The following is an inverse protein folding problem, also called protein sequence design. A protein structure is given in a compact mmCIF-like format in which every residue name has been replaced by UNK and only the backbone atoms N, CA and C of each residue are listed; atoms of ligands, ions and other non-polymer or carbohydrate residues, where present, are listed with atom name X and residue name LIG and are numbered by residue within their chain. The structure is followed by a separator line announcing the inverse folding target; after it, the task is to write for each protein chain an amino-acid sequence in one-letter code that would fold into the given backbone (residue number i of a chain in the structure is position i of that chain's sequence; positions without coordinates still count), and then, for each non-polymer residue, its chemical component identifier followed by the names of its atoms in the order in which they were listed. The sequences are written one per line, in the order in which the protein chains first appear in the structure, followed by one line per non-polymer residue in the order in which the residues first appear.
data_IF_149481389596
#
_entry.id   IF_149481389596
#
_cell.length_a   1.000
_cell.length_b   1.000
_cell.length_c   1.000
_cell.angle_alpha   90.00
_cell.angle_beta   90.00
_cell.angle_gamma   90.00
#
_symmetry.space_group_name_H-M   'P 1'
#
loop_
_entity.id
_entity.type
_entity.pdbx_description
1 polymer ?
#
# COMPACT_ATOMS: atom_id res chain seq x y z
N UNK A 1 -8.76 -5.90 12.49
CA UNK A 1 -7.31 -5.51 13.11
C UNK A 1 -7.39 -4.54 14.14
N UNK A 2 -5.90 -4.30 15.23
CA UNK A 2 -5.99 -3.43 15.73
C UNK A 2 -5.63 -2.07 15.69
N UNK A 3 -4.75 -1.83 14.39
CA UNK A 3 -4.93 -0.74 13.72
C UNK A 3 -5.91 -0.46 12.61
N UNK A 4 -6.48 0.92 12.80
CA UNK A 4 -7.60 1.01 11.66
C UNK A 4 -7.69 2.00 10.96
N UNK A 5 -6.73 3.04 11.79
CA UNK A 5 -6.63 4.46 11.49
C UNK A 5 -5.63 4.78 9.90
N UNK A 6 -4.68 3.45 10.07
CA UNK A 6 -3.53 3.80 9.01
C UNK A 6 -4.16 2.97 7.37
N UNK A 7 -5.37 2.42 7.56
CA UNK A 7 -6.24 2.15 6.07
C UNK A 7 -6.87 3.40 5.64
N UNK A 8 -6.60 4.59 5.73
CA UNK A 8 -6.51 5.68 4.95
C UNK A 8 -5.40 5.79 3.87
N UNK A 9 -4.59 5.43 4.53
CA UNK A 9 -3.28 5.31 2.71
C UNK A 9 -3.10 4.04 2.02
N UNK A 10 -4.02 2.94 2.69
CA UNK A 10 -4.32 2.22 1.86
C UNK A 10 -6.07 2.12 0.74
N UNK A 11 -6.61 2.81 0.87
CA UNK A 11 -7.68 3.22 0.21
C UNK A 11 -7.59 3.71 -1.47
N UNK A 12 -8.37 3.09 -2.14
CA UNK A 12 -8.03 3.02 -3.90
C UNK A 12 -8.60 4.34 -4.46
N UNK A 13 -8.40 4.25 -5.41
CA UNK A 13 -8.11 5.81 -6.40
C UNK A 13 -7.37 7.16 -5.80
N UNK A 14 -6.29 6.32 -5.24
CA UNK A 14 -5.87 7.44 -4.80
C UNK A 14 -4.35 7.44 -5.62
N UNK A 15 -3.93 8.03 -6.29
CA UNK A 15 -2.38 8.01 -7.21
C UNK A 15 -1.41 8.55 -6.54
N UNK A 16 0.09 8.13 -7.04
CA UNK A 16 1.07 8.58 -6.31
C UNK A 16 1.66 7.59 -5.97
N UNK A 17 3.36 7.71 -6.51
CA UNK A 17 4.04 6.81 -5.72
C UNK A 17 4.82 6.56 -3.95
N UNK A 18 5.44 5.70 -3.85
CA UNK A 18 5.71 5.56 -2.49
C UNK A 18 6.43 6.47 -1.36
N UNK A 19 7.13 7.59 -2.43
CA UNK A 19 6.99 8.46 -1.21
C UNK A 19 6.86 9.55 -1.00
N UNK A 20 5.64 9.92 -2.45
CA UNK A 20 4.27 10.47 -2.19
C UNK A 20 3.51 10.95 -1.05
N UNK A 21 2.83 9.15 -0.73
CA UNK A 21 2.09 8.88 -0.22
C UNK A 21 2.67 8.71 1.17
N UNK A 22 3.85 8.72 1.75
CA UNK A 22 4.43 8.33 2.69
C UNK A 22 4.89 9.28 3.51
N UNK A 23 5.02 10.25 2.64
CA UNK A 23 5.03 11.67 3.10
C UNK A 23 3.67 12.24 3.76
N UNK A 24 2.54 12.40 2.66
CA UNK A 24 1.16 11.90 2.86
C UNK A 24 1.04 11.88 4.05
N UNK A 25 0.86 10.59 4.14
CA UNK A 25 0.41 9.27 5.20
C UNK A 25 0.95 9.99 6.78
N UNK A 26 2.19 10.18 6.93
CA UNK A 26 3.19 10.91 7.67
C UNK A 26 2.29 11.74 8.59
N UNK A 27 2.33 13.24 7.33
CA UNK A 27 1.72 14.51 7.52
C UNK A 27 0.12 14.17 8.17
N UNK A 28 -0.66 13.09 7.51
CA UNK A 28 -1.94 12.46 7.86
C UNK A 28 -2.30 12.22 9.29
N UNK A 29 -0.87 11.44 9.86
CA UNK A 29 -1.32 10.97 10.96
C UNK A 29 -0.80 12.06 12.27
N UNK A 30 -0.23 12.52 12.20
CA UNK A 30 0.41 13.87 12.98
C UNK A 30 -0.93 14.61 13.42
N UNK A 31 -1.52 15.16 12.41
CA UNK A 31 -2.55 16.00 12.19
C UNK A 31 -3.71 14.88 12.52
N UNK A 32 -4.11 13.88 12.24
CA UNK A 32 -5.73 13.38 12.29
C UNK A 32 -5.65 12.26 13.47
N UNK A 33 -4.68 11.19 12.92
CA UNK A 33 -4.53 9.94 13.21
C UNK A 33 -4.18 9.75 14.82
N UNK A 34 -2.73 10.37 15.45
CA UNK A 34 -2.38 9.71 16.46
C UNK A 34 -3.21 10.08 17.76
N UNK A 35 -4.07 11.16 17.56
CA UNK A 35 -4.84 11.22 18.47
C UNK A 35 -6.07 9.69 19.07
N UNK A 36 -6.28 8.71 17.88
CA UNK A 36 -7.18 7.67 18.20
C UNK A 36 -6.41 6.91 19.09
N UNK A 37 -5.18 7.36 19.68
CA UNK A 37 -4.27 6.36 20.09
C UNK A 37 -3.98 4.66 20.09
N UNK A 38 -4.03 4.24 18.99
CA UNK A 38 -3.83 3.12 18.24
C UNK A 38 -2.36 2.48 18.41
N UNK A 39 -1.41 3.28 19.15
CA UNK A 39 0.13 3.05 18.78
C UNK A 39 0.58 3.10 19.93
N UNK A 40 -0.47 2.57 21.43
CA UNK A 40 -0.23 2.81 22.69
C UNK A 40 1.27 1.92 22.85
N UNK A 41 2.04 1.70 24.09
CA UNK A 41 3.51 0.86 23.76
C UNK A 41 4.19 1.43 23.05
N UNK A 42 4.23 2.11 21.89
CA UNK A 42 5.43 2.40 21.37
C UNK A 42 5.45 3.86 20.50
N UNK A 43 6.60 4.15 20.31
CA UNK A 43 6.82 5.11 19.63
C UNK A 43 6.68 4.90 18.26
N UNK A 44 6.12 5.62 17.37
CA UNK A 44 5.81 5.48 16.07
C UNK A 44 7.02 6.53 15.38
N UNK A 45 7.82 6.14 15.03
CA UNK A 45 9.36 7.23 14.18
C UNK A 45 8.30 7.56 12.57
N UNK A 46 8.17 6.78 12.10
CA UNK A 46 7.31 6.89 10.76
C UNK A 46 6.28 6.02 10.40
N UNK A 47 5.46 6.66 9.51
CA UNK A 47 4.56 5.65 8.85
C UNK A 47 4.78 5.75 7.42
N UNK A 48 4.63 5.20 6.66
CA UNK A 48 5.01 4.82 5.14
C UNK A 48 4.09 3.71 4.61
N UNK A 49 4.06 3.81 3.30
CA UNK A 49 3.67 2.74 2.52
C UNK A 49 4.82 2.63 1.02
N UNK A 50 4.47 1.25 0.65
CA UNK A 50 5.22 0.76 -0.61
C UNK A 50 4.52 1.81 -1.56
N UNK A 51 4.91 1.40 -3.11
CA UNK A 51 4.33 1.95 -4.12
C UNK A 51 2.94 1.54 -4.97
N UNK A 52 2.83 1.81 -6.21
CA UNK A 52 1.43 1.55 -6.44
C UNK A 52 1.39 0.17 -6.31
N UNK A 53 0.31 -0.83 -5.50
CA UNK A 53 0.14 -2.04 -6.20
C UNK A 53 -1.13 -2.14 -7.43
N UNK A 54 -0.74 -3.45 -7.94
CA UNK A 54 -1.16 -4.12 -9.46
C UNK A 54 -1.62 -5.30 -9.30
N UNK A 55 -2.30 -5.58 -10.02
CA UNK A 55 -2.66 -7.11 -10.02
C UNK A 55 -1.61 -7.83 -11.11
N UNK A 56 -0.91 -8.66 -10.87
CA UNK A 56 0.23 -9.36 -11.74
C UNK A 56 -0.30 -11.04 -11.49
N UNK A 57 -0.32 -11.56 -12.92
CA UNK A 57 -0.98 -12.54 -13.05
C UNK A 57 -0.40 -13.60 -14.08
N UNK A 58 -0.28 -14.97 -14.44
CA UNK A 58 0.64 -16.01 -14.52
C UNK A 58 -0.22 -15.87 -16.52
N UNK A 59 -1.74 -15.41 -16.51
CA UNK A 59 -2.04 -15.40 -17.58
C UNK A 59 -2.24 -13.93 -17.94
N UNK A 60 -2.33 -13.34 -19.48
CA UNK A 60 -2.89 -12.01 -19.52
C UNK A 60 -4.26 -11.26 -18.98
N UNK A 61 -4.65 -10.64 -18.24
CA UNK A 61 -5.30 -10.03 -18.06
C UNK A 61 -5.47 -8.52 -19.02
N UNK A 62 -6.25 -7.79 -19.02
CA UNK A 62 -6.62 -6.33 -19.93
C UNK A 62 -7.55 -5.38 -18.95
N UNK A 63 -8.74 -6.61 -18.28
CA UNK A 63 -9.79 -5.57 -17.66
C UNK A 63 -9.96 -6.12 -16.25
N UNK A 64 -10.52 -5.30 -15.24
CA UNK A 64 -10.81 -6.00 -13.82
C UNK A 64 -12.10 -6.51 -13.84
N UNK A 65 -12.98 -7.11 -15.01
CA UNK A 65 -13.41 -8.04 -14.67
C UNK A 65 -12.97 -9.38 -15.15
N UNK A 66 -12.27 -9.29 -15.88
CA UNK A 66 -11.18 -10.70 -16.22
C UNK A 66 -10.74 -11.28 -15.02
N UNK A 67 -10.45 -10.13 -13.88
CA UNK A 67 -10.25 -11.20 -11.90
C UNK A 67 -10.73 -11.97 -11.61
N UNK A 68 -12.15 -11.80 -11.82
CA UNK A 68 -13.54 -12.41 -11.39
C UNK A 68 -13.08 -13.95 -11.45
N UNK A 69 -13.19 -14.46 -10.42
CA UNK A 69 -12.95 -16.22 -10.46
C UNK A 69 -11.63 -16.14 -10.63
N UNK A 70 -10.44 -15.18 -10.48
CA UNK A 70 -8.99 -15.96 -10.32
C UNK A 70 -8.70 -16.17 -8.97
N UNK A 71 -7.73 -16.57 -8.88
CA UNK A 71 -7.21 -16.90 -7.76
C UNK A 71 -5.85 -16.21 -7.00
N UNK A 72 -5.99 -15.26 -6.46
CA UNK A 72 -5.15 -14.19 -6.32
C UNK A 72 -4.53 -14.00 -4.72
N UNK A 73 -2.92 -14.62 -4.77
CA UNK A 73 -2.59 -14.07 -3.40
C UNK A 73 -2.74 -13.28 -3.22
N UNK A 74 -3.35 -12.48 -1.72
CA UNK A 74 -3.78 -11.15 -1.40
C UNK A 74 -3.10 -10.99 -0.07
N UNK A 75 -2.71 -9.89 0.73
CA UNK A 75 -2.73 -10.08 1.63
C UNK A 75 -3.97 -9.29 2.59
N UNK A 76 -4.12 -8.85 3.68
CA UNK A 76 -5.50 -8.69 4.71
C UNK A 76 -5.69 -7.05 4.17
N UNK A 77 -6.96 -6.57 5.04
CA UNK A 77 -7.19 -5.73 5.33
C UNK A 77 -7.66 -4.55 3.87
N UNK A 78 -7.24 -3.72 3.31
CA UNK A 78 -8.19 -3.28 2.00
C UNK A 78 -7.77 -4.15 0.70
N UNK A 79 -6.71 -4.23 0.61
CA UNK A 79 -6.48 -5.29 -0.26
C UNK A 79 -7.23 -6.36 -0.52
N UNK A 80 -7.77 -7.35 0.68
CA UNK A 80 -8.22 -7.92 0.53
C UNK A 80 -9.70 -7.54 0.05
N UNK A 81 -10.73 -6.21 0.61
CA UNK A 81 -11.87 -5.78 0.39
C UNK A 81 -11.97 -5.35 -1.07
N UNK A 82 -10.82 -5.14 -1.40
CA UNK A 82 -10.67 -4.37 -3.37
C UNK A 82 -10.66 -5.76 -4.20
N UNK A 83 -9.96 -6.97 -3.38
CA UNK A 83 -9.76 -7.99 -4.30
C UNK A 83 -11.62 -8.69 -4.05
N UNK A 84 -12.20 -8.77 -3.01
CA UNK A 84 -13.14 -9.10 -3.28
C UNK A 84 -14.47 -8.40 -3.69
N UNK A 85 -14.18 -6.92 -4.02
CA UNK A 85 -15.35 -6.10 -4.29
C UNK A 85 -14.83 -6.36 -5.93
N UNK A 86 -13.56 -6.92 -6.81
CA UNK A 86 -13.32 -7.42 -8.06
C UNK A 86 -13.87 -8.50 -8.43
N UNK A 87 -14.40 -9.67 -7.19
CA UNK A 87 -14.80 -10.88 -7.66
C UNK A 87 -13.60 -12.00 -7.71
N UNK A 88 -12.45 -11.34 -7.24
CA UNK A 88 -11.28 -12.09 -7.03
C UNK A 88 -11.57 -13.40 -6.14
N UNK A 89 -11.35 -14.58 -6.53
CA UNK A 89 -10.08 -15.66 -5.46
C UNK A 89 -9.39 -15.69 -4.84
N UNK A 90 -9.56 -15.02 -3.65
CA UNK A 90 -8.65 -14.24 -2.81
C UNK A 90 -8.17 -15.64 -2.24
N UNK A 91 -6.41 -15.81 -1.78
CA UNK A 91 -5.85 -16.20 -1.43
C UNK A 91 -4.97 -16.15 -0.45
N UNK A 92 -5.47 -15.82 1.16
CA UNK A 92 -5.13 -15.26 2.13
C UNK A 92 -3.60 -16.20 2.79
N UNK A 93 -2.45 -15.32 2.60
CA UNK A 93 -0.90 -16.02 2.76
C UNK A 93 -0.20 -14.89 3.00
N UNK A 94 0.79 -15.20 3.96
CA UNK A 94 2.25 -13.87 4.00
C UNK A 94 2.62 -13.98 3.03
N UNK A 95 3.75 -12.58 2.63
CA UNK A 95 3.84 -12.22 1.56
C UNK A 95 5.40 -13.32 1.31
N UNK A 96 6.17 -13.87 1.72
CA UNK A 96 7.33 -14.94 2.23
C UNK A 96 6.41 -15.85 1.02
N UNK A 97 5.37 -16.57 1.14
CA UNK A 97 4.73 -17.73 0.37
C UNK A 97 4.33 -17.76 -0.64
N UNK A 98 4.73 -16.20 -1.34
CA UNK A 98 3.70 -15.99 -2.42
C UNK A 98 4.92 -16.84 -3.58
N UNK A 99 5.71 -17.20 -3.66
CA UNK A 99 6.35 -17.67 -5.14
C UNK A 99 5.58 -19.30 -5.32
N UNK A 100 6.12 -19.89 -3.61
CA UNK A 100 5.68 -21.02 -3.59
C UNK A 100 4.31 -21.61 -4.22
N UNK A 101 3.30 -20.20 -3.87
CA UNK A 101 1.63 -20.90 -4.20
C UNK A 101 1.31 -20.58 -5.39
N UNK A 102 2.24 -19.60 -6.31
CA UNK A 102 1.97 -19.28 -7.25
C UNK A 102 2.74 -20.46 -8.36
N UNK A 103 3.78 -21.02 -8.01
CA UNK A 103 4.78 -21.91 -8.75
C UNK A 103 3.92 -23.38 -8.17
N UNK A 104 3.48 -23.51 -6.81
CA UNK A 104 2.46 -24.83 -7.14
C UNK A 104 1.29 -24.58 -7.73
N UNK A 105 0.69 -23.61 -8.00
CA UNK A 105 -0.58 -23.49 -8.79
C UNK A 105 -1.82 -23.51 -7.96
N UNK A 106 -1.50 -22.89 -6.47
CA UNK A 106 -2.89 -22.55 -5.50
C UNK A 106 -2.93 -21.55 -6.35
N UNK A 107 -2.17 -20.51 -6.71
CA UNK A 107 -2.53 -18.73 -6.91
C UNK A 107 -2.59 -18.47 -8.32
N UNK A 108 -3.15 -17.89 -8.87
CA UNK A 108 -2.98 -17.52 -10.24
C UNK A 108 -2.22 -16.46 -10.63
N UNK A 109 -1.87 -15.51 -9.78
CA UNK A 109 -1.33 -14.21 -9.54
C UNK A 109 -1.95 -13.43 -7.77
N UNK A 110 -1.04 -12.54 -7.76
CA UNK A 110 -0.88 -11.82 -6.75
C UNK A 110 -1.45 -10.12 -6.70
N UNK A 111 -1.92 -9.49 -5.96
CA UNK A 111 -1.69 -8.47 -5.51
C UNK A 111 -0.39 -7.65 -5.00
N UNK A 112 0.44 -7.25 -5.60
CA UNK A 112 1.27 -6.96 -5.13
C UNK A 112 2.19 -5.34 -5.93
N UNK A 113 3.23 -4.80 -5.71
CA UNK A 113 3.75 -3.43 -5.83
C UNK A 113 5.12 -3.90 -7.19
N UNK A 114 6.34 -3.27 -7.85
CA UNK A 114 6.45 -4.14 -9.06
C UNK A 114 7.89 -4.36 -8.06
N UNK A 115 8.31 -3.61 -6.90
CA UNK A 115 9.80 -3.95 -6.14
C UNK A 115 9.62 -5.44 -5.59
N UNK A 116 8.32 -6.45 -5.58
CA UNK A 116 8.47 -7.90 -5.19
C UNK A 116 8.68 -8.37 -6.88
N UNK A 117 8.73 -8.11 -8.01
CA UNK A 117 9.24 -8.59 -9.41
C UNK A 117 10.58 -9.38 -8.74
N UNK A 118 11.39 -8.42 -7.72
CA UNK A 118 12.59 -8.68 -7.65
C UNK A 118 12.82 -9.82 -6.51
N UNK A 119 12.26 -9.02 -5.29
CA UNK A 119 12.16 -9.17 -3.95
C UNK A 119 11.88 -10.52 -3.74
N UNK A 120 10.72 -11.05 -4.34
CA UNK A 120 9.83 -12.53 -4.29
C UNK A 120 10.30 -13.25 -5.48
N UNK A 121 11.31 -12.48 -6.37
CA UNK A 121 11.25 -13.57 -7.84
C UNK A 121 9.83 -13.70 -8.30
N UNK A 122 8.70 -12.81 -8.37
CA UNK A 122 7.38 -12.90 -9.30
C UNK A 122 7.61 -12.71 -10.53
N UNK A 123 8.82 -11.77 -11.00
CA UNK A 123 8.69 -11.97 -12.42
C UNK A 123 9.84 -13.01 -13.31
N UNK A 124 9.83 -14.25 -12.24
CA UNK A 124 9.79 -15.41 -12.87
C UNK A 124 8.55 -16.24 -13.45
N UNK A 125 7.37 -15.78 -12.62
CA UNK A 125 6.14 -16.89 -12.83
C UNK A 125 5.27 -15.47 -13.45
N UNK A 126 4.83 -14.45 -12.88
CA UNK A 126 3.74 -13.52 -12.94
C UNK A 126 4.21 -12.64 -14.20
N UNK A 127 3.40 -12.79 -15.53
CA UNK A 127 4.27 -12.23 -16.66
C UNK A 127 3.80 -11.03 -17.08
N UNK A 128 2.38 -10.58 -16.71
CA UNK A 128 1.54 -9.77 -17.35
C UNK A 128 1.38 -9.07 -15.77
N UNK A 129 1.06 -7.45 -15.74
CA UNK A 129 0.26 -6.72 -14.64
C UNK A 129 -0.97 -6.04 -15.68
N UNK A 130 -1.73 -5.96 -14.66
CA UNK A 130 -2.72 -4.54 -14.77
C UNK A 130 -2.49 -3.41 -13.63
N UNK A 131 -2.00 -2.13 -14.21
CA UNK A 131 -2.08 -0.90 -13.50
C UNK A 131 -3.02 -0.21 -13.40
N UNK A 132 -3.10 0.32 -12.16
CA UNK A 132 -4.16 1.92 -12.05
C UNK A 132 -3.14 3.02 -12.09
N UNK A 133 -3.35 4.01 -13.19
CA UNK A 133 -2.09 4.99 -13.16
C UNK A 133 -3.43 5.90 -11.71
N UNK A 134 -4.41 5.76 -11.63
CA UNK A 134 -5.07 6.44 -10.32
C UNK A 134 -4.95 5.81 -8.97
N UNK A 135 -4.10 4.70 -9.05
CA UNK A 135 -3.47 3.75 -7.72
C UNK A 135 -4.96 2.94 -7.87
N UNK A 136 -4.36 1.16 -7.46
CA UNK A 136 -4.82 0.10 -6.89
C UNK A 136 -5.21 0.41 -5.44
N UNK A 137 -4.16 -0.20 -4.67
CA UNK A 137 -4.16 0.49 -3.75
C UNK A 137 -2.07 0.62 -3.18
N UNK A 138 -2.11 0.72 -1.63
CA UNK A 138 -1.00 0.78 -0.93
C UNK A 138 -1.19 -0.52 0.36
N UNK A 139 -0.02 -0.63 0.65
CA UNK A 139 -0.28 -1.42 2.68
C UNK A 139 0.92 -0.27 3.40
N UNK A 140 -0.07 0.28 4.06
CA UNK A 140 0.72 1.26 5.29
C UNK A 140 1.45 0.34 6.43
N UNK A 141 2.69 1.26 6.33
CA UNK A 141 3.56 0.38 7.57
C UNK A 141 3.88 1.77 8.52
N UNK A 142 4.91 1.41 9.59
CA UNK A 142 5.21 1.99 10.60
C UNK A 142 6.44 1.45 10.91
N UNK A 143 7.68 2.33 10.99
CA UNK A 143 8.26 2.22 12.47
C UNK A 143 8.17 2.46 13.38
N UNK A 144 8.35 1.79 14.54
CA UNK A 144 8.55 1.95 15.83
C UNK A 144 9.37 1.35 16.43
N UNK A 145 9.14 2.01 18.11
CA UNK A 145 9.91 1.95 18.94
C UNK A 145 9.44 1.65 20.12
N UNK A 146 10.18 0.59 20.86
CA UNK A 146 9.18 0.03 22.22
C UNK A 146 9.17 1.47 23.16
N UNK A 147 7.97 1.49 24.25
CA UNK A 147 8.48 3.05 24.51
C UNK A 147 9.60 2.61 25.21
N UNK A 148 9.58 1.83 26.18
CA UNK A 148 10.69 1.50 27.25
C UNK A 148 11.70 1.62 27.03
N UNK A 149 12.17 0.94 25.27
CA UNK A 149 13.86 1.07 24.73
C UNK A 149 13.56 2.99 24.95
N UNK A 150 13.05 3.67 24.19
CA UNK A 150 12.63 4.89 23.60
C UNK A 150 13.23 5.70 25.08
N UNK A 151 12.37 5.34 26.39
CA UNK A 151 12.48 6.20 27.41
C UNK A 151 14.07 5.74 27.88
N UNK A 152 14.29 4.57 27.85
CA UNK A 152 15.79 4.24 28.58
C UNK A 152 17.01 5.27 27.87
N UNK A 153 16.70 5.86 26.68
CA UNK A 153 18.01 6.58 25.43
C UNK A 153 18.10 7.26 27.23
N UNK A 154 19.74 7.88 27.01
CA UNK A 154 19.89 8.98 27.05
C UNK A 154 19.56 10.12 26.67
N UNK A 155 19.53 11.36 26.76
CA UNK A 155 19.25 12.66 26.52
C UNK A 155 19.98 12.90 24.72
N UNK A 156 21.29 12.54 24.91
CA UNK A 156 22.22 12.43 23.75
C UNK A 156 21.42 11.76 22.36
N UNK A 157 20.82 10.22 22.73
CA UNK A 157 20.23 9.54 22.06
C UNK A 157 19.07 9.60 21.45
N UNK A 158 18.64 10.05 22.56
CA UNK A 158 16.68 10.19 22.36
C UNK A 158 16.94 11.90 21.38
N UNK A 159 17.41 12.60 21.49
CA UNK A 159 17.76 13.63 20.56
C UNK A 159 18.22 13.69 18.80
N UNK A 160 19.51 11.85 19.04
CA UNK A 160 19.62 11.61 17.66
C UNK A 160 18.03 10.79 17.12
N UNK A 161 17.13 10.41 17.93
CA UNK A 161 16.38 9.55 17.38
C UNK A 161 14.84 10.44 16.71
N UNK A 162 14.56 11.97 18.09
CA UNK A 162 14.07 12.58 17.64
C UNK A 162 14.40 13.54 16.17
N UNK A 163 15.37 13.70 16.11
CA UNK A 163 16.09 14.28 14.79
C UNK A 163 16.03 13.93 13.19
N UNK A 164 15.39 12.21 13.62
CA UNK A 164 15.32 11.87 12.24
C UNK A 164 14.02 10.85 12.22
N UNK A 165 13.14 11.20 12.83
CA UNK A 165 11.60 10.38 12.71
C UNK A 165 10.81 11.61 12.37
N UNK A 166 9.43 10.98 12.00
CA UNK A 166 8.43 11.89 11.12
C UNK A 166 8.72 12.02 9.42
N UNK A 167 8.14 13.00 9.19
CA UNK A 167 8.18 13.04 7.91
C UNK A 167 9.57 13.18 6.83
N UNK A 168 10.66 13.58 7.87
CA UNK A 168 11.46 13.18 6.46
C UNK A 168 12.44 11.89 7.02
N UNK A 169 12.17 11.25 7.59
CA UNK A 169 12.14 9.63 7.39
C UNK A 169 11.08 9.05 6.93
N UNK A 170 9.62 9.47 6.83
CA UNK A 170 8.83 8.73 5.71
C UNK A 170 9.45 9.58 4.65
N UNK A 171 9.75 10.15 4.08
CA UNK A 171 10.39 10.65 3.02
C UNK A 171 11.65 9.68 2.34
N UNK A 172 12.32 9.62 3.21
CA UNK A 172 13.63 9.04 3.21
C UNK A 172 13.38 7.09 2.54
N UNK A 173 11.86 6.63 3.74
CA UNK A 173 11.49 5.30 3.47
C UNK A 173 10.96 5.17 2.28
N UNK A 174 10.09 6.24 2.09
CA UNK A 174 8.71 6.13 1.27
C UNK A 174 9.97 6.69 -0.55
N UNK A 175 11.36 6.90 -0.35
CA UNK A 175 12.42 7.07 -1.51
C UNK A 175 12.72 5.66 -2.17
N UNK A 176 12.92 5.09 -0.62
CA UNK A 176 13.77 3.72 -0.95
C UNK A 176 12.72 2.88 -1.43
N UNK A 177 11.36 2.26 -1.22
CA UNK A 177 10.55 2.32 -1.98
C UNK A 177 10.61 2.04 -3.40
N UNK A 178 10.21 3.55 -4.05
CA UNK A 178 10.52 3.93 -5.13
C UNK A 178 12.00 3.35 -6.14
N UNK A 179 13.03 3.29 -5.08
CA UNK A 179 14.11 2.77 -5.78
C UNK A 179 13.86 0.95 -6.54
N UNK A 180 13.61 0.63 -4.93
CA UNK A 180 13.11 -0.43 -5.46
C UNK A 180 12.09 -0.98 -6.06
N UNK A 181 11.18 -0.32 -6.34
CA UNK A 181 9.97 -0.57 -7.91
C UNK A 181 10.83 -0.43 -8.61
N UNK A 182 11.90 0.38 -9.14
CA UNK A 182 12.73 0.66 -10.54
C UNK A 182 13.29 -0.63 -10.54
N UNK A 183 14.02 -1.63 -9.54
CA UNK A 183 14.58 -2.64 -9.51
C UNK A 183 13.68 -3.39 -9.91
N UNK A 184 12.94 -3.81 -9.21
CA UNK A 184 11.75 -4.73 -9.67
C UNK A 184 11.16 -4.12 -10.93
N UNK A 185 11.10 -3.07 -11.53
CA UNK A 185 10.57 -2.99 -12.95
C UNK A 185 11.70 -3.16 -14.19
N UNK A 186 12.77 -3.44 -13.71
CA UNK A 186 13.84 -3.50 -14.21
C UNK A 186 14.13 -5.35 -14.37
N UNK A 187 13.48 -5.61 -13.56
CA UNK A 187 14.22 -7.92 -13.45
C UNK A 187 12.38 -7.93 -14.37
N UNK A 188 11.29 -7.35 -14.15
CA UNK A 188 9.94 -7.60 -14.66
C UNK A 188 10.38 -7.83 -16.43
N UNK A 189 11.28 -6.68 -16.83
CA UNK A 189 11.21 -6.11 -18.29
C UNK A 189 12.14 -7.83 -18.78
N UNK A 190 13.48 -8.09 -17.63
CA UNK A 190 14.29 -8.89 -18.10
C UNK A 190 13.74 -10.38 -18.66
N UNK A 191 12.50 -10.68 -17.59
CA UNK A 191 11.60 -11.91 -17.87
C UNK A 191 10.84 -11.62 -18.82
N UNK A 192 10.18 -10.93 -19.54
CA UNK A 192 9.85 -9.93 -20.97
C UNK A 192 8.28 -10.22 -20.38
N UNK A 193 8.12 -9.17 -18.97
CA UNK A 193 6.46 -8.91 -18.73
C UNK A 193 6.25 -7.93 -19.48
N UNK A 194 4.56 -8.10 -19.62
CA UNK A 194 4.60 -6.88 -19.79
C UNK A 194 2.80 -6.18 -19.18
N UNK A 195 3.29 -5.06 -19.24
CA UNK A 195 2.11 -4.16 -18.54
C UNK A 195 1.65 -3.75 -19.13
N UNK A 196 0.29 -3.80 -18.93
CA UNK A 196 -0.78 -3.16 -19.43
C UNK A 196 -1.58 -1.86 -18.36
N UNK A 197 -1.49 -1.16 -18.54
CA UNK A 197 -2.35 0.38 -18.32
C UNK A 197 -3.43 0.51 -18.39
N UNK A 198 -4.63 0.22 -17.29
CA UNK A 198 -5.95 0.25 -17.46
C UNK A 198 -6.18 1.76 -18.37
N UNK A 199 -7.41 1.61 -18.82
CA UNK A 199 -7.87 2.60 -20.11
C UNK A 199 -8.91 3.05 -18.98
N UNK A 200 -9.22 4.79 -19.76
CA UNK A 200 -10.64 5.77 -18.70
C UNK A 200 -11.20 5.21 -18.29
N UNK A 201 -12.06 3.79 -18.94
CA UNK A 201 -13.01 2.70 -18.67
C UNK A 201 -13.04 1.84 -17.87
N UNK A 202 -11.73 1.25 -17.76
CA UNK A 202 -11.84 0.70 -16.82
C UNK A 202 -10.94 1.23 -15.23
N UNK A 203 -10.68 2.67 -15.47
CA UNK A 203 -10.29 3.19 -14.10
C UNK A 203 -11.73 4.01 -13.49
N UNK A 204 -13.05 3.88 -14.13
CA UNK A 204 -13.86 4.19 -13.88
C UNK A 204 -14.55 3.18 -13.49
N UNK A 205 -14.40 2.07 -13.80
CA UNK A 205 -15.11 0.64 -13.42
C UNK A 205 -14.34 0.33 -12.15
N UNK A 206 -13.18 0.33 -12.25
CA UNK A 206 -12.29 -0.64 -10.83
C UNK A 206 -12.93 0.93 -10.01
N UNK A 207 -13.18 2.38 -10.38
CA UNK A 207 -13.76 3.37 -8.79
C UNK A 207 -15.04 2.98 -8.50
N UNK A 208 -15.61 2.47 -9.45
CA UNK A 208 -16.92 2.58 -8.86
C UNK A 208 -17.54 0.44 -8.48
N UNK A 209 -16.64 -0.28 -8.64
CA UNK A 209 -16.41 -1.62 -8.16
C UNK A 209 -16.26 -1.51 -6.35
N UNK A 210 -14.72 -0.26 -6.47
CA UNK A 210 -14.38 0.00 -5.01
C UNK A 210 -14.84 0.64 -4.21
N UNK A 211 -15.91 0.93 -4.69
CA UNK A 211 -16.07 2.59 -3.82
C UNK A 211 -16.82 2.49 -2.46
N UNK A 212 -17.34 1.70 -2.22
CA UNK A 212 -18.42 0.62 -0.66
C UNK A 212 -16.70 0.35 -0.04
N UNK A 213 -15.65 -0.12 -0.73
CA UNK A 213 -14.41 -0.01 0.41
C UNK A 213 -14.27 1.04 0.95
N UNK A 214 -13.84 2.41 0.04
CA UNK A 214 -13.22 3.48 0.86
C UNK A 214 -14.75 3.72 1.72
N UNK A 215 -15.72 3.62 1.72
CA UNK A 215 -16.52 4.16 2.77
C UNK A 215 -16.95 2.88 3.78
N UNK A 216 -16.71 1.92 3.61
CA UNK A 216 -16.43 0.99 5.06
C UNK A 216 -15.25 1.50 5.91
N UNK A 217 -14.11 1.89 5.24
CA UNK A 217 -13.27 1.98 5.62
C UNK A 217 -13.01 3.55 6.86
N UNK A 218 -13.62 4.88 5.88
CA UNK A 218 -14.10 5.71 6.56
C UNK A 218 -14.70 5.77 7.39
N UNK A 219 -15.52 5.12 7.31
CA UNK A 219 -16.84 4.69 8.62
C UNK A 219 -16.21 3.87 10.13
N UNK A 220 -15.22 3.15 9.61
CA UNK A 220 -14.22 2.24 10.87
C UNK A 220 -13.34 3.36 11.78
N UNK A 221 -12.74 4.02 10.45
CA UNK A 221 -11.93 5.36 11.04
C UNK A 221 -12.68 6.23 12.29
N UNK A 222 -13.68 6.83 11.77
CA UNK A 222 -14.38 7.45 12.03
C UNK A 222 -15.07 7.20 13.37
N UNK A 223 -15.00 5.69 13.81
CA UNK A 223 -15.75 5.21 14.84
C UNK A 223 -14.74 5.17 16.12
N UNK A 224 -13.41 5.82 15.93
CA UNK A 224 -11.64 5.92 16.50
C UNK A 224 -12.28 7.19 17.05
N UNK A 225 -13.24 8.23 16.79
CA UNK A 225 -13.07 9.60 17.19
C UNK A 225 -12.52 10.25 15.81
N UNK A 226 -12.00 10.11 14.77
CA UNK A 226 -11.23 10.90 13.73
C UNK A 226 -11.86 11.14 12.90
N UNK A 227 -11.96 12.42 12.92
CA UNK A 227 -12.77 13.24 11.48
C UNK A 227 -12.24 12.46 10.24
N UNK A 228 -12.60 11.12 9.56
CA UNK A 228 -12.07 10.92 8.65
C UNK A 228 -12.18 11.00 7.39
N UNK A 229 -13.63 11.84 6.67
CA UNK A 229 -13.49 13.01 5.75
C UNK A 229 -12.47 13.84 5.52
N UNK A 230 -12.50 14.48 6.74
CA UNK A 230 -11.31 15.87 6.96
C UNK A 230 -9.70 15.36 6.40
N UNK A 231 -9.15 14.02 7.53
CA UNK A 231 -8.32 13.48 6.94
C UNK A 231 -7.90 12.17 5.32
N UNK A 232 -8.94 12.12 5.06
CA UNK A 232 -8.85 11.76 3.54
C UNK A 232 -8.68 12.94 2.72
N UNK A 233 -9.29 13.72 2.71
CA UNK A 233 -9.37 15.24 2.07
C UNK A 233 -8.12 15.82 1.95
N UNK A 234 -7.42 15.72 3.39
CA UNK A 234 -5.74 16.48 3.78
C UNK A 234 -4.70 15.40 3.17
N UNK A 235 -5.04 14.14 3.41
CA UNK A 235 -3.98 12.64 2.85
C UNK A 235 -4.22 13.16 1.38
N UNK A 236 -5.09 13.16 0.59
CA UNK A 236 -5.06 13.21 -0.68
C UNK A 236 -4.82 14.81 -1.35
N UNK A 237 -4.83 15.97 -0.81
CA UNK A 237 -4.10 17.13 -0.82
C UNK A 237 -3.14 17.47 -0.97
N UNK A 238 -1.63 16.46 0.32
CA UNK A 238 -0.50 16.42 0.16
C UNK A 238 0.00 15.58 -0.68
N UNK A 239 -0.73 14.18 -1.30
CA UNK A 239 -0.37 13.68 -2.08
C UNK A 239 0.03 14.38 -3.79
N UNK A 240 -0.97 15.53 -3.54
CA UNK A 240 -1.13 16.47 -4.72
C UNK A 240 0.22 17.40 -4.50
N UNK A 241 0.80 17.68 -3.51
CA UNK A 241 1.73 18.71 -3.31
C UNK A 241 2.49 18.14 -3.44
N UNK A 242 2.95 17.16 -2.97
CA UNK A 242 4.50 16.38 -3.02
C UNK A 242 4.27 15.51 -4.70
N UNK A 243 3.12 15.57 -5.28
CA UNK A 243 3.39 15.54 -7.10
C UNK A 243 3.76 16.37 -8.08
N UNK A 244 3.79 17.67 -6.93
CA UNK A 244 3.96 19.13 -7.60
C UNK A 244 2.81 19.53 -8.49
N UNK A 245 1.34 19.02 -8.46
CA UNK A 245 0.48 19.42 -8.60
C UNK A 245 -0.57 20.38 -7.70
#
# INVERSE_FOLDING_TARGET
GKFVTPMIAELPSIPGNARQKSVAFQKTYEKFLESAGEAKGVQVLANYTHGPGMANTIKKVTSYKELEGVKMRIGGGVANAIGSALGVAGVNAPAPKVYELIDGGVADGVFFPFETMHAFKIAELAKFSLHNPDGMYTTSFAIVMNNDTYNGLSSSERACVDGMRGVDLARTVGWFWDDADMVGAAAASSYGHELTIASDAERQYFKDATANVTSDVLSKISAKGVDAEAALAYFKEQVAIESGQ
#
